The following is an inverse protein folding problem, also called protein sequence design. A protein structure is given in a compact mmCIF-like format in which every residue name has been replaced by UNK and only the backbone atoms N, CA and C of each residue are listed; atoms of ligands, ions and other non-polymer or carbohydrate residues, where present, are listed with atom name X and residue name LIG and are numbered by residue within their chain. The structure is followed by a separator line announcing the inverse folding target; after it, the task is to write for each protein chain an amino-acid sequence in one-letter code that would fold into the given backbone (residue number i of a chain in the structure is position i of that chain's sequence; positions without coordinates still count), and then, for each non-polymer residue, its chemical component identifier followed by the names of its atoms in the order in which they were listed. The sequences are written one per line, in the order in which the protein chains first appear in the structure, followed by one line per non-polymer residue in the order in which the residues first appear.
data_IF_699880750392
#
_entry.id   IF_699880750392
#
_cell.length_a   1.000
_cell.length_b   1.000
_cell.length_c   1.000
_cell.angle_alpha   90.00
_cell.angle_beta   90.00
_cell.angle_gamma   90.00
#
_symmetry.space_group_name_H-M   'P 1'
#
loop_
_entity.id
_entity.type
_entity.pdbx_description
1 polymer ?
#
# COMPACT_ATOMS: atom_id res chain seq x y z
N UNK A 1 -52.23 15.07 -37.95
CA UNK A 1 -51.01 15.37 -38.38
C UNK A 1 -49.66 14.44 -38.20
N UNK A 2 -49.22 13.38 -38.83
CA UNK A 2 -48.33 13.00 -39.52
C UNK A 2 -46.41 13.39 -38.59
N UNK A 3 -45.98 12.48 -38.61
CA UNK A 3 -45.33 11.53 -39.39
C UNK A 3 -44.70 10.52 -38.66
N UNK A 4 -45.29 8.98 -39.01
CA UNK A 4 -44.04 8.44 -38.64
C UNK A 4 -42.44 7.68 -39.46
N UNK A 5 -41.60 7.60 -39.42
CA UNK A 5 -40.47 6.96 -40.06
C UNK A 5 -39.80 5.81 -38.92
N UNK A 6 -40.10 4.75 -38.74
CA UNK A 6 -39.61 3.59 -39.80
C UNK A 6 -37.95 3.82 -39.90
N UNK A 7 -37.19 3.01 -39.22
CA UNK A 7 -35.79 3.09 -39.65
C UNK A 7 -35.43 1.57 -40.24
N UNK A 8 -35.13 1.13 -41.34
CA UNK A 8 -34.80 -0.15 -41.86
C UNK A 8 -33.31 -0.05 -42.00
N UNK A 9 -32.97 -1.64 -41.86
CA UNK A 9 -31.49 -2.15 -41.70
C UNK A 9 -31.21 -2.32 -43.89
N UNK A 10 -29.82 -1.41 -43.06
CA UNK A 10 -29.18 -2.18 -44.56
C UNK A 10 -27.89 -2.90 -43.99
N UNK A 11 -27.63 -3.96 -44.84
CA UNK A 11 -25.88 -5.02 -44.54
C UNK A 11 -24.74 -4.54 -45.82
N UNK A 12 -23.97 -4.15 -45.40
CA UNK A 12 -23.01 -3.76 -46.12
C UNK A 12 -21.93 -5.22 -46.09
N UNK A 13 -21.75 -5.96 -46.75
CA UNK A 13 -21.20 -7.48 -46.98
C UNK A 13 -19.94 -6.52 -48.24
N UNK A 14 -18.60 -6.88 -47.52
CA UNK A 14 -17.67 -6.70 -48.28
C UNK A 14 -16.67 -7.69 -48.18
N UNK A 15 -16.83 -8.44 -49.02
CA UNK A 15 -15.83 -9.79 -50.09
C UNK A 15 -14.16 -8.91 -50.38
N UNK A 16 -13.12 -9.65 -49.55
CA UNK A 16 -12.27 -9.67 -50.09
C UNK A 16 -11.43 -10.92 -49.70
N UNK A 17 -11.51 -12.13 -50.90
CA UNK A 17 -10.65 -13.62 -50.62
C UNK A 17 -9.45 -13.14 -51.23
N UNK A 18 -8.45 -13.61 -50.35
CA UNK A 18 -6.96 -14.61 -51.09
C UNK A 18 -7.02 -15.46 -50.78
N UNK A 19 -5.99 -16.43 -51.40
CA UNK A 19 -6.18 -17.65 -51.12
C UNK A 19 -4.91 -18.08 -49.96
N UNK A 20 -5.32 -19.30 -49.86
CA UNK A 20 -4.18 -20.12 -49.32
C UNK A 20 -2.94 -20.61 -50.24
N UNK A 21 -1.61 -20.66 -49.57
CA UNK A 21 -0.50 -21.85 -49.73
C UNK A 21 0.75 -21.37 -48.61
N UNK A 22 1.32 -22.57 -48.34
CA UNK A 22 2.13 -22.91 -47.42
C UNK A 22 3.83 -22.43 -47.37
N UNK A 23 5.09 -22.32 -46.64
CA UNK A 23 5.81 -23.10 -46.60
C UNK A 23 6.32 -22.96 -45.05
N UNK A 24 7.05 -23.75 -44.88
CA UNK A 24 7.90 -24.28 -43.01
C UNK A 24 8.62 -23.42 -42.87
N UNK A 25 8.81 -23.31 -41.20
CA UNK A 25 10.00 -23.12 -40.71
C UNK A 25 10.21 -21.76 -40.35
N UNK A 26 9.83 -21.36 -39.50
CA UNK A 26 11.32 -21.22 -38.35
C UNK A 26 10.02 -20.58 -36.73
N UNK A 27 10.13 -21.83 -35.82
CA UNK A 27 9.63 -21.75 -34.71
C UNK A 27 10.44 -20.43 -34.12
N UNK A 28 9.90 -19.16 -33.83
CA UNK A 28 10.60 -18.24 -32.75
C UNK A 28 9.81 -18.78 -31.20
N UNK A 29 10.51 -19.62 -31.03
CA UNK A 29 10.61 -19.58 -29.39
C UNK A 29 10.69 -18.48 -28.75
N UNK A 30 9.88 -17.58 -27.88
CA UNK A 30 10.42 -16.28 -27.10
C UNK A 30 11.51 -16.52 -26.29
N UNK A 31 12.40 -15.94 -26.34
CA UNK A 31 13.52 -16.67 -24.87
C UNK A 31 13.58 -16.17 -23.80
N UNK A 32 14.17 -16.82 -23.18
CA UNK A 32 14.44 -16.48 -21.32
C UNK A 32 13.96 -15.14 -20.76
N UNK A 33 12.94 -15.33 -20.51
CA UNK A 33 12.53 -13.95 -19.24
C UNK A 33 12.39 -14.00 -17.88
N UNK A 34 12.45 -15.42 -17.54
CA UNK A 34 13.31 -15.38 -16.02
C UNK A 34 14.46 -16.27 -15.98
N UNK A 35 15.09 -15.65 -14.86
CA UNK A 35 15.98 -16.66 -14.14
C UNK A 35 15.72 -18.39 -14.01
N UNK A 36 16.47 -18.88 -14.61
CA UNK A 36 16.06 -20.27 -14.60
C UNK A 36 16.15 -21.06 -13.29
N UNK A 37 14.68 -22.09 -12.94
CA UNK A 37 14.61 -22.42 -11.60
C UNK A 37 15.56 -22.73 -11.03
N UNK A 38 16.79 -23.29 -11.77
CA UNK A 38 18.18 -23.75 -10.84
C UNK A 38 18.74 -23.50 -10.02
N UNK A 39 18.87 -22.26 -9.78
CA UNK A 39 19.19 -21.29 -8.47
C UNK A 39 17.87 -21.69 -7.03
N UNK A 40 16.89 -21.95 -7.17
CA UNK A 40 15.82 -22.10 -6.45
C UNK A 40 15.83 -23.64 -5.68
N UNK A 41 15.49 -23.13 -4.34
CA UNK A 41 15.04 -24.84 -4.03
C UNK A 41 13.84 -25.53 -4.16
N UNK A 42 12.76 -24.18 -4.29
CA UNK A 42 11.57 -24.50 -4.42
C UNK A 42 11.11 -24.35 -5.98
N UNK A 43 10.62 -25.24 -6.53
CA UNK A 43 9.92 -24.92 -7.85
C UNK A 43 8.69 -24.15 -8.21
N UNK A 44 7.69 -23.83 -7.28
CA UNK A 44 7.39 -22.74 -7.15
C UNK A 44 7.43 -21.49 -7.29
N UNK A 45 8.55 -21.14 -6.82
CA UNK A 45 9.50 -20.21 -6.81
C UNK A 45 10.43 -19.77 -8.58
N UNK A 46 9.83 -18.43 -8.60
CA UNK A 46 10.85 -17.86 -10.00
C UNK A 46 11.00 -16.44 -9.93
N UNK A 47 12.36 -16.57 -10.05
CA UNK A 47 12.82 -14.96 -9.90
C UNK A 47 13.46 -14.22 -11.01
N UNK A 48 12.85 -12.91 -11.61
CA UNK A 48 12.44 -11.95 -12.65
C UNK A 48 14.29 -11.99 -12.43
N UNK A 49 14.59 -11.96 -14.27
CA UNK A 49 16.38 -11.37 -14.60
C UNK A 49 16.71 -10.27 -14.01
N UNK A 50 16.13 -9.23 -13.72
CA UNK A 50 16.26 -8.13 -12.69
C UNK A 50 16.80 -8.38 -11.68
N UNK A 51 16.06 -9.32 -10.93
CA UNK A 51 16.31 -9.82 -10.01
C UNK A 51 15.65 -8.46 -8.65
N UNK A 52 14.33 -8.33 -8.85
CA UNK A 52 13.64 -7.14 -8.14
C UNK A 52 12.33 -8.09 -7.47
N UNK A 53 11.76 -8.93 -8.02
CA UNK A 53 10.22 -9.72 -8.35
C UNK A 53 10.83 -11.29 -7.99
N UNK A 54 9.90 -11.43 -7.22
CA UNK A 54 9.88 -13.20 -7.05
C UNK A 54 8.31 -13.57 -7.36
N UNK A 55 7.99 -14.74 -8.60
CA UNK A 55 6.61 -14.92 -8.53
C UNK A 55 6.43 -16.61 -7.46
N UNK A 56 5.76 -17.20 -7.09
CA UNK A 56 5.08 -17.74 -6.56
C UNK A 56 3.61 -18.61 -6.56
N UNK A 57 3.97 -19.48 -7.47
CA UNK A 57 2.83 -20.33 -8.25
C UNK A 57 2.29 -21.44 -7.19
N UNK A 58 0.89 -21.29 -6.69
CA UNK A 58 0.33 -21.86 -6.19
C UNK A 58 -0.33 -22.87 -6.97
N UNK A 59 -0.44 -22.67 -8.10
CA UNK A 59 -1.62 -23.97 -8.96
C UNK A 59 -2.96 -23.99 -8.00
N UNK A 60 -3.55 -24.83 -8.29
CA UNK A 60 -4.99 -25.33 -7.94
C UNK A 60 -5.11 -24.38 -6.45
N UNK A 61 -4.37 -23.59 -5.22
CA UNK A 61 -4.93 -23.20 -4.24
C UNK A 61 -5.36 -21.87 -4.33
N UNK A 62 -4.53 -21.22 -5.90
CA UNK A 62 -4.89 -20.29 -6.15
C UNK A 62 -6.24 -19.52 -6.19
N UNK A 63 -7.36 -20.41 -6.25
CA UNK A 63 -8.70 -19.38 -6.13
C UNK A 63 -9.11 -19.30 -4.86
N UNK A 64 -8.63 -20.06 -4.00
CA UNK A 64 -8.89 -20.20 -2.43
C UNK A 64 -8.02 -19.03 -1.65
N UNK A 65 -6.82 -18.68 -2.42
CA UNK A 65 -5.66 -17.68 -2.02
C UNK A 65 -6.43 -16.46 -2.13
N UNK A 66 -6.62 -16.25 -3.73
CA UNK A 66 -7.96 -14.53 -4.34
C UNK A 66 -8.73 -14.60 -3.53
N UNK A 67 -9.77 -15.64 -2.68
CA UNK A 67 -10.58 -15.06 -2.14
C UNK A 67 -10.62 -14.96 -0.60
N UNK A 68 -9.35 -15.44 0.05
CA UNK A 68 -8.61 -14.59 1.56
C UNK A 68 -7.23 -14.84 1.86
N UNK A 69 -6.60 -13.53 0.66
CA UNK A 69 -5.57 -13.44 0.39
C UNK A 69 -4.34 -13.03 1.79
N UNK A 70 -4.88 -13.08 2.87
CA UNK A 70 -4.32 -12.66 4.32
C UNK A 70 -4.40 -13.64 5.29
N UNK A 71 -4.65 -15.42 4.96
CA UNK A 71 -4.79 -16.37 5.23
C UNK A 71 -3.30 -16.58 5.80
N UNK A 72 -3.43 -16.86 7.05
CA UNK A 72 -2.23 -17.19 7.36
C UNK A 72 -1.08 -17.91 6.58
N UNK A 73 -2.42 -19.63 6.56
CA UNK A 73 -1.29 -20.46 6.16
C UNK A 73 -1.05 -20.59 4.89
N UNK A 74 -1.43 -19.97 3.70
CA UNK A 74 -1.05 -19.77 2.30
C UNK A 74 0.63 -18.88 2.82
N UNK A 75 0.52 -17.59 3.67
CA UNK A 75 1.29 -16.68 4.01
C UNK A 75 2.81 -17.02 4.68
N UNK A 76 2.52 -18.33 4.95
CA UNK A 76 2.89 -19.15 6.33
C UNK A 76 4.12 -20.06 4.97
N UNK A 77 3.50 -20.47 4.44
CA UNK A 77 3.86 -21.58 3.46
C UNK A 77 4.75 -20.97 2.59
N UNK A 78 4.19 -19.39 2.22
CA UNK A 78 5.01 -18.37 1.03
C UNK A 78 6.56 -18.02 2.39
N UNK A 79 6.22 -17.48 3.04
CA UNK A 79 7.37 -16.84 4.02
C UNK A 79 8.78 -18.25 3.93
N UNK A 80 7.91 -19.42 4.31
CA UNK A 80 8.59 -20.63 4.59
C UNK A 80 9.70 -20.60 3.35
N UNK A 81 9.20 -20.76 2.23
CA UNK A 81 9.71 -21.07 0.69
C UNK A 81 10.69 -19.86 0.74
N UNK A 82 10.36 -18.39 1.12
CA UNK A 82 11.33 -17.17 0.59
C UNK A 82 12.69 -17.52 1.66
N UNK A 83 12.42 -17.52 2.85
CA UNK A 83 13.20 -18.02 4.01
C UNK A 83 14.01 -19.28 3.76
N UNK A 84 13.63 -20.43 3.13
CA UNK A 84 14.32 -21.13 2.48
C UNK A 84 15.47 -21.34 1.44
N UNK A 85 15.34 -20.53 0.66
CA UNK A 85 16.30 -19.63 -0.61
C UNK A 85 16.76 -18.24 -0.81
N UNK A 86 16.65 -17.64 0.48
CA UNK A 86 17.14 -16.33 0.53
C UNK A 86 17.43 -16.15 1.97
N UNK A 87 18.50 -15.24 2.32
CA UNK A 87 18.76 -14.75 3.27
C UNK A 87 17.77 -14.12 4.12
N UNK A 88 17.53 -14.28 6.07
CA UNK A 88 16.36 -13.61 6.70
C UNK A 88 16.90 -11.88 6.20
N UNK A 89 16.80 -11.37 5.52
CA UNK A 89 16.94 -9.96 4.83
C UNK A 89 16.38 -8.87 4.76
N UNK A 90 14.86 -9.31 5.01
CA UNK A 90 13.94 -8.73 4.32
C UNK A 90 13.14 -8.11 5.81
N UNK A 91 12.99 -6.38 5.71
CA UNK A 91 11.84 -5.73 6.57
C UNK A 91 10.67 -5.88 6.15
N UNK A 92 10.31 -6.01 5.04
CA UNK A 92 8.73 -6.15 4.61
C UNK A 92 8.90 -7.37 3.71
N UNK A 93 7.45 -8.22 3.41
CA UNK A 93 7.65 -8.81 2.19
C UNK A 93 6.12 -8.11 1.34
N UNK A 94 5.95 -7.72 0.30
CA UNK A 94 4.78 -7.02 -0.23
C UNK A 94 4.46 -8.43 -1.35
N UNK A 95 3.15 -8.81 -0.95
CA UNK A 95 2.63 -10.25 -1.93
C UNK A 95 1.21 -9.67 -2.56
N UNK A 96 1.55 -9.58 -4.14
CA UNK A 96 0.76 -8.77 -5.01
C UNK A 96 -0.15 -10.00 -5.68
N UNK A 97 -1.53 -9.77 -5.94
CA UNK A 97 -2.43 -11.17 -6.02
C UNK A 97 -2.43 -11.02 -7.74
N UNK A 98 -2.45 -11.76 -8.59
CA UNK A 98 -2.03 -12.12 -9.96
C UNK A 98 -3.70 -11.38 -10.34
N UNK A 99 -4.40 -10.35 -10.56
CA UNK A 99 -5.56 -10.18 -11.01
C UNK A 99 -5.11 -8.93 -11.26
N UNK A 100 -5.81 -8.30 -12.76
CA UNK A 100 -5.80 -6.64 -13.19
C UNK A 100 -6.50 -6.07 -11.85
N UNK A 101 -7.59 -6.55 -11.71
CA UNK A 101 -8.40 -5.32 -10.65
C UNK A 101 -8.96 -6.20 -9.13
N UNK A 102 -9.22 -5.13 -8.24
CA UNK A 102 -9.37 -6.05 -6.98
C UNK A 102 -10.65 -6.94 -7.06
N UNK A 103 -10.66 -8.43 -6.71
CA UNK A 103 -11.59 -9.23 -6.63
C UNK A 103 -12.48 -8.43 -5.94
N UNK A 104 -14.24 -8.79 -6.73
CA UNK A 104 -15.42 -7.77 -6.15
C UNK A 104 -15.57 -8.64 -4.81
N UNK A 105 -15.16 -9.33 -3.98
CA UNK A 105 -15.73 -10.43 -2.51
C UNK A 105 -14.84 -10.01 -1.70
N UNK A 106 -13.49 -9.40 -2.29
CA UNK A 106 -12.51 -8.14 -1.19
C UNK A 106 -13.00 -7.11 -1.18
N UNK A 107 -13.03 -6.66 0.36
CA UNK A 107 -13.99 -5.54 1.03
C UNK A 107 -12.57 -4.70 1.05
N UNK A 108 -11.18 -4.88 0.90
CA UNK A 108 -10.04 -3.63 0.91
C UNK A 108 -8.95 -4.21 -0.60
N UNK A 109 -8.25 -3.22 -0.34
CA UNK A 109 -7.81 -2.83 -1.86
C UNK A 109 -6.15 -3.36 -1.49
N UNK A 110 -5.79 -3.02 -0.05
CA UNK A 110 -4.56 -3.35 0.43
C UNK A 110 -5.04 -4.03 2.01
N UNK A 111 -3.68 -4.47 2.55
CA UNK A 111 -4.02 -5.10 3.88
C UNK A 111 -2.48 -5.38 4.34
N UNK A 112 -2.14 -4.80 5.38
CA UNK A 112 -1.18 -4.52 6.33
C UNK A 112 -0.98 -5.71 6.92
N UNK A 113 -0.12 -6.44 7.59
CA UNK A 113 0.04 -7.25 8.96
C UNK A 113 0.96 -6.55 9.77
N UNK A 114 1.19 -6.60 11.10
CA UNK A 114 2.50 -6.23 11.63
C UNK A 114 2.49 -7.77 12.22
N UNK A 115 4.28 -7.93 11.85
CA UNK A 115 4.68 -9.41 12.08
C UNK A 115 5.62 -8.76 13.30
N UNK A 116 6.60 -8.30 13.51
CA UNK A 116 7.23 -7.66 15.26
C UNK A 116 6.47 -5.81 15.17
N UNK A 117 6.78 -5.71 16.04
CA UNK A 117 7.38 -4.35 16.98
C UNK A 117 8.49 -3.98 18.38
N UNK A 118 9.47 -3.64 17.98
CA UNK A 118 10.18 -3.41 18.81
C UNK A 118 10.19 -1.89 19.32
N UNK A 119 9.40 -0.97 18.98
CA UNK A 119 9.62 0.63 19.16
C UNK A 119 8.51 0.90 20.01
N UNK A 120 8.91 1.87 20.69
CA UNK A 120 8.15 2.11 22.12
C UNK A 120 7.22 3.30 21.76
N UNK A 121 6.26 3.63 22.83
CA UNK A 121 5.68 5.07 22.36
C UNK A 121 4.87 5.79 21.04
N UNK A 122 4.52 4.57 20.01
CA UNK A 122 3.91 4.99 18.93
C UNK A 122 2.43 4.32 19.34
N UNK A 123 2.06 3.88 20.20
CA UNK A 123 0.79 3.37 20.43
C UNK A 123 0.18 1.62 20.50
N UNK A 124 1.39 1.19 19.99
CA UNK A 124 1.75 -0.21 19.61
C UNK A 124 2.57 -1.04 20.44
N UNK A 125 2.46 -2.02 21.27
CA UNK A 125 2.94 -2.93 22.21
C UNK A 125 4.22 -3.41 21.55
N UNK A 126 5.30 -4.13 22.65
CA UNK A 126 6.12 -4.73 21.95
C UNK A 126 5.62 -5.87 21.90
N UNK A 127 5.77 -6.99 20.15
CA UNK A 127 5.62 -7.93 20.23
C UNK A 127 7.00 -8.75 19.28
N UNK A 128 6.83 -10.07 19.09
CA UNK A 128 7.66 -10.60 17.78
C UNK A 128 7.14 -11.91 17.20
N UNK A 129 6.45 -12.01 16.76
CA UNK A 129 6.04 -13.03 15.65
C UNK A 129 6.70 -13.74 14.63
N UNK A 130 7.81 -12.99 14.23
CA UNK A 130 8.81 -13.10 13.21
C UNK A 130 9.52 -14.56 12.92
N UNK A 131 9.41 -15.37 14.25
CA UNK A 131 9.67 -16.77 14.23
C UNK A 131 8.90 -17.81 13.45
N UNK A 132 7.40 -17.25 13.47
CA UNK A 132 6.07 -18.06 12.60
C UNK A 132 6.29 -18.10 11.18
N UNK A 133 6.75 -17.03 10.59
CA UNK A 133 7.31 -16.59 9.46
C UNK A 133 8.75 -17.12 8.93
N UNK A 134 9.49 -17.71 9.57
CA UNK A 134 10.88 -17.98 9.25
C UNK A 134 11.59 -16.90 8.99
N UNK A 135 12.03 -15.95 10.23
CA UNK A 135 12.87 -14.84 10.25
C UNK A 135 12.34 -14.12 11.60
N UNK A 136 13.95 -13.10 11.84
CA UNK A 136 14.18 -12.52 12.83
C UNK A 136 14.28 -11.02 13.18
N UNK A 137 14.19 -10.33 11.74
CA UNK A 137 13.74 -9.20 11.55
C UNK A 137 12.39 -8.89 10.77
N UNK A 138 11.61 -9.53 9.98
CA UNK A 138 10.73 -9.40 9.49
C UNK A 138 9.62 -8.60 9.82
N UNK A 139 9.56 -7.02 9.67
CA UNK A 139 8.77 -6.14 10.44
C UNK A 139 7.00 -5.99 9.69
N UNK A 140 6.82 -6.43 8.87
CA UNK A 140 5.81 -6.82 8.26
C UNK A 140 5.15 -7.00 7.08
N UNK A 141 3.90 -7.78 6.97
CA UNK A 141 3.76 -8.27 5.15
C UNK A 141 2.73 -7.47 5.15
N UNK A 142 2.50 -7.32 3.85
CA UNK A 142 1.80 -6.62 2.49
C UNK A 142 1.11 -7.24 1.58
N UNK A 143 -0.32 -7.02 1.67
CA UNK A 143 -1.05 -7.73 0.79
C UNK A 143 -2.29 -6.89 -0.04
N UNK A 144 -1.52 -6.89 -1.40
CA UNK A 144 -1.99 -5.65 -2.41
C UNK A 144 -2.84 -6.85 -3.72
N UNK A 145 -4.43 -6.00 -3.88
CA UNK A 145 -5.43 -7.26 -4.26
C UNK A 145 -5.07 -7.17 -6.15
N UNK A 146 -3.79 -6.60 -6.39
CA UNK A 146 -3.92 -6.22 -7.61
C UNK A 146 -2.63 -6.07 -8.62
N UNK A 147 -2.99 -6.07 -9.61
CA UNK A 147 -0.78 -6.63 -9.91
C UNK A 147 -0.05 -5.20 -10.22
N UNK A 148 -1.31 -4.38 -10.29
CA UNK A 148 -0.38 -3.07 -10.45
C UNK A 148 -0.65 -1.89 -9.03
N UNK A 149 -0.67 -2.93 -7.59
CA UNK A 149 -1.28 -1.53 -6.64
C UNK A 149 -0.15 -1.35 -5.72
N UNK A 150 1.28 -1.80 -6.61
CA UNK A 150 2.23 -1.31 -5.64
C UNK A 150 2.56 -0.14 -6.00
N UNK A 151 2.16 0.29 -7.38
CA UNK A 151 2.36 1.71 -7.97
C UNK A 151 0.68 2.26 -8.21
N UNK A 152 -0.25 1.73 -8.40
CA UNK A 152 -1.64 2.18 -8.90
C UNK A 152 -2.20 1.79 -7.63
N UNK A 153 -1.70 1.50 -6.24
CA UNK A 153 -2.86 1.36 -5.30
C UNK A 153 -2.12 1.45 -3.80
N UNK A 154 -2.63 1.22 -2.98
CA UNK A 154 -2.79 2.12 -1.46
C UNK A 154 -1.18 1.18 -1.01
N UNK A 155 0.15 1.03 -1.46
CA UNK A 155 0.98 0.33 -0.88
C UNK A 155 1.78 1.35 -0.01
N UNK A 156 1.83 2.72 0.01
CA UNK A 156 2.53 4.09 0.90
C UNK A 156 1.21 3.76 1.83
N UNK A 157 -0.36 3.41 1.85
CA UNK A 157 -0.70 3.52 2.68
C UNK A 157 -0.99 1.96 3.66
N UNK A 158 -0.78 0.86 3.24
CA UNK A 158 -0.68 -0.24 4.04
C UNK A 158 0.66 -0.38 4.64
N UNK A 159 2.21 0.41 4.40
CA UNK A 159 3.45 0.48 4.88
C UNK A 159 3.47 1.28 6.02
N UNK A 160 2.10 2.33 5.80
CA UNK A 160 2.28 3.35 6.68
C UNK A 160 1.72 2.61 8.11
N UNK A 161 1.03 1.21 7.76
CA UNK A 161 0.19 0.80 9.21
C UNK A 161 1.38 -0.36 10.14
N UNK A 162 2.77 0.39 9.71
CA UNK A 162 3.82 -0.46 10.43
C UNK A 162 4.21 0.24 11.53
N UNK A 163 3.98 2.01 11.41
CA UNK A 163 3.53 3.20 12.10
C UNK A 163 2.34 4.07 12.55
N UNK A 164 1.54 3.25 12.30
CA UNK A 164 0.11 3.87 12.23
C UNK A 164 -0.65 4.98 13.44
N UNK A 165 -1.29 5.51 13.50
CA UNK A 165 -2.03 6.31 14.34
C UNK A 165 -2.45 5.39 15.27
N UNK A 166 -1.34 4.46 16.30
CA UNK A 166 -1.45 4.05 17.58
C UNK A 166 -2.46 4.86 19.04
N UNK A 167 -1.58 5.97 18.84
CA UNK A 167 -1.33 6.57 20.25
C UNK A 167 -2.77 7.62 20.52
N UNK A 168 -3.34 7.69 19.79
CA UNK A 168 -4.73 8.58 19.20
C UNK A 168 -5.89 7.83 19.60
N UNK A 169 -5.94 7.33 20.75
CA UNK A 169 -7.17 6.25 20.87
C UNK A 169 -8.66 8.27 21.11
N UNK A 170 -9.23 7.60 20.01
CA UNK A 170 -10.78 8.25 19.74
C UNK A 170 -11.50 8.62 18.66
N UNK A 171 -11.51 7.78 17.59
CA UNK A 171 -11.72 7.09 16.53
C UNK A 171 -13.22 6.91 16.54
N UNK A 172 -13.97 7.00 17.49
CA UNK A 172 -15.48 6.13 18.42
C UNK A 172 -16.56 6.18 16.14
N UNK A 173 -16.31 7.11 15.80
CA UNK A 173 -16.87 6.59 14.28
C UNK A 173 -16.06 5.74 13.23
N UNK A 174 -14.55 5.61 13.06
CA UNK A 174 -13.97 4.91 12.72
C UNK A 174 -14.32 3.73 13.51
N UNK A 175 -13.34 3.62 14.96
CA UNK A 175 -13.53 1.82 15.85
C UNK A 175 -14.92 1.49 14.81
N UNK A 176 -16.13 1.49 14.79
CA UNK A 176 -17.10 1.09 14.37
C UNK A 176 -16.95 0.70 12.56
N UNK A 177 -15.86 0.89 11.77
CA UNK A 177 -16.25 0.46 10.46
C UNK A 177 -14.72 0.55 10.40
N UNK A 178 -13.60 0.50 10.65
CA UNK A 178 -12.31 0.38 10.46
C UNK A 178 -11.13 0.09 11.47
N UNK A 179 -10.06 -0.43 11.12
CA UNK A 179 -9.04 -1.03 12.37
C UNK A 179 -8.30 0.67 12.88
N UNK A 180 -8.57 0.19 14.52
CA UNK A 180 -8.19 1.87 15.22
C UNK A 180 -6.63 1.98 14.56
N UNK A 181 -6.24 2.63 13.33
CA UNK A 181 -4.91 2.83 12.87
C UNK A 181 -4.89 4.10 12.22
N UNK A 182 -6.07 4.46 11.82
CA UNK A 182 -6.50 5.90 10.85
C UNK A 182 -6.42 6.96 11.83
N UNK A 183 -6.24 8.22 10.74
CA UNK A 183 -5.85 9.23 11.58
C UNK A 183 -7.81 10.35 11.59
N UNK A 184 -8.47 10.08 11.26
CA UNK A 184 -10.15 10.19 10.99
C UNK A 184 -10.71 11.63 10.87
N UNK A 185 -11.02 12.00 11.84
CA UNK A 185 -10.88 13.95 12.06
C UNK A 185 -9.83 14.51 12.98
N UNK A 186 -8.96 14.10 12.82
CA UNK A 186 -7.33 14.88 13.23
C UNK A 186 -7.02 15.45 11.60
N UNK A 187 -6.67 16.93 12.14
CA UNK A 187 -5.57 17.96 10.91
C UNK A 187 -4.05 17.05 11.21
N UNK A 188 -3.57 17.68 10.36
CA UNK A 188 -1.88 17.39 9.97
C UNK A 188 -1.71 18.56 9.25
N UNK A 189 -0.12 18.89 9.07
CA UNK A 189 0.27 19.53 8.26
C UNK A 189 -0.07 19.67 6.55
N UNK A 190 -0.39 18.51 6.06
CA UNK A 190 -1.06 18.32 5.24
C UNK A 190 -1.52 16.67 5.37
N UNK A 191 -2.71 16.37 4.80
CA UNK A 191 -3.32 14.89 4.15
C UNK A 191 -2.39 13.39 4.65
N UNK A 192 -2.09 12.93 5.55
CA UNK A 192 -1.51 12.02 5.48
C UNK A 192 -1.87 11.00 4.75
N UNK A 193 -1.12 9.82 4.76
CA UNK A 193 -1.20 8.38 3.84
C UNK A 193 -2.23 7.71 4.55
N UNK A 194 -2.97 7.57 6.20
CA UNK A 194 -3.73 7.04 6.87
C UNK A 194 -4.74 8.16 7.06
N UNK A 195 -5.00 9.13 6.38
CA UNK A 195 -6.58 9.89 6.12
C UNK A 195 -6.25 11.19 6.74
N UNK A 196 -7.07 11.66 7.45
CA UNK A 196 -6.74 13.33 7.81
C UNK A 196 -7.14 14.70 7.24
N UNK A 197 -7.26 15.15 8.03
CA UNK A 197 -7.52 16.70 6.80
C UNK A 197 -6.20 17.84 7.00
N UNK A 198 -5.93 18.69 6.23
CA UNK A 198 -5.12 19.89 6.03
C UNK A 198 -5.35 20.67 7.25
N UNK A 199 -4.68 20.66 8.44
CA UNK A 199 -5.05 21.61 9.68
C UNK A 199 -5.13 23.24 9.12
N UNK A 200 -4.63 23.90 8.05
CA UNK A 200 -4.38 25.28 7.60
C UNK A 200 -5.71 25.08 6.93
N UNK A 201 -6.95 24.56 6.69
CA UNK A 201 -7.55 24.24 5.79
C UNK A 201 -8.92 24.25 6.77
N UNK A 202 -8.87 23.84 8.11
CA UNK A 202 -9.76 24.05 9.07
C UNK A 202 -10.20 25.44 9.39
N UNK A 203 -11.27 25.34 9.43
CA UNK A 203 -11.95 26.87 9.73
C UNK A 203 -13.56 26.93 10.57
N UNK A 204 -13.45 27.50 11.62
CA UNK A 204 -14.89 28.04 11.89
C UNK A 204 -16.13 28.27 11.29
N UNK A 205 -17.39 28.13 11.73
CA UNK A 205 -18.69 28.49 10.90
C UNK A 205 -18.86 29.43 9.44
N UNK A 206 -19.37 28.92 8.58
CA UNK A 206 -20.03 29.76 7.78
C UNK A 206 -21.72 29.33 7.74
N UNK A 207 -22.11 28.31 8.09
CA UNK A 207 -23.41 28.09 8.45
C UNK A 207 -23.93 27.03 9.99
N UNK A 208 -24.71 25.82 9.40
CA UNK A 208 -25.18 24.90 10.54
C UNK A 208 -24.35 23.99 11.35
N UNK A 209 -22.73 23.86 10.95
CA UNK A 209 -21.88 23.26 11.31
C UNK A 209 -20.59 23.95 12.20
N UNK A 210 -20.50 23.41 13.41
CA UNK A 210 -19.73 23.66 14.35
C UNK A 210 -18.16 23.85 13.22
N UNK A 211 -17.40 23.27 12.56
CA UNK A 211 -16.53 22.85 11.94
C UNK A 211 -16.27 23.07 10.45
N UNK A 212 -15.70 23.46 9.69
CA UNK A 212 -15.32 22.83 8.16
C UNK A 212 -13.53 22.55 7.90
N UNK A 213 -13.41 21.97 6.76
CA UNK A 213 -12.40 21.69 6.62
C UNK A 213 -12.12 21.13 4.91
N UNK A 214 -11.24 21.04 3.75
CA UNK A 214 -11.42 21.05 2.59
C UNK A 214 -11.51 19.68 2.44
N UNK A 215 -12.68 19.05 1.60
CA UNK A 215 -13.10 17.55 1.31
C UNK A 215 -11.47 16.52 1.41
N UNK A 216 -11.87 15.50 2.40
CA UNK A 216 -10.73 14.92 2.90
C UNK A 216 -10.83 13.24 2.99
N UNK A 217 -10.45 12.13 3.41
CA UNK A 217 -10.76 10.90 3.38
C UNK A 217 -10.86 10.63 5.15
N UNK A 218 -10.97 10.61 5.62
CA UNK A 218 -10.88 10.24 7.04
C UNK A 218 -10.43 9.38 7.39
N UNK A 219 -9.77 8.32 6.50
CA UNK A 219 -8.99 6.63 6.36
C UNK A 219 -8.39 6.65 5.31
N UNK A 220 -8.21 7.11 4.40
CA UNK A 220 -6.64 7.45 3.45
C UNK A 220 -6.92 8.68 2.46
N UNK A 221 -5.80 8.80 2.12
CA UNK A 221 -5.67 10.07 1.18
C UNK A 221 -5.23 9.84 -0.11
N UNK A 222 -5.80 8.76 -0.64
CA UNK A 222 -5.75 8.80 -2.07
C UNK A 222 -5.12 7.31 -2.85
N UNK A 223 -4.46 6.37 -1.96
CA UNK A 223 -3.33 5.76 -2.21
C UNK A 223 -2.09 6.17 -2.55
N UNK A 224 -0.72 6.03 -3.48
CA UNK A 224 0.25 6.78 -3.69
C UNK A 224 0.75 8.15 -3.97
N UNK A 225 -0.86 9.00 -3.90
CA UNK A 225 -0.95 10.14 -3.93
C UNK A 225 -0.62 11.23 -2.93
N UNK A 226 -0.39 10.58 -1.54
CA UNK A 226 -0.50 11.59 -0.51
C UNK A 226 1.34 11.57 -0.49
N UNK A 227 1.65 12.22 1.00
CA UNK A 227 2.67 12.52 1.47
C UNK A 227 2.46 11.80 2.94
N UNK A 228 3.68 11.47 3.60
CA UNK A 228 3.44 11.38 4.87
C UNK A 228 3.68 12.54 5.54
N UNK A 229 2.31 12.54 6.44
CA UNK A 229 2.34 13.97 6.90
C UNK A 229 3.35 14.47 8.65
N UNK A 230 3.50 14.66 9.05
CA UNK A 230 4.49 15.55 10.25
C UNK A 230 4.23 13.67 11.32
N UNK A 231 3.09 13.84 12.07
CA UNK A 231 3.14 13.00 12.82
C UNK A 231 3.50 11.68 12.12
N UNK A 232 2.48 10.81 11.23
CA UNK A 232 3.04 9.82 10.57
C UNK A 232 4.72 9.82 10.11
N UNK A 233 5.74 11.00 9.75
CA UNK A 233 6.62 10.81 9.73
C UNK A 233 7.66 10.67 11.37
N UNK A 234 6.78 11.24 12.26
CA UNK A 234 7.59 11.48 13.71
C UNK A 234 7.53 9.29 14.17
N UNK A 235 6.31 9.02 13.67
CA UNK A 235 5.64 7.66 14.10
C UNK A 235 6.83 6.72 13.35
N UNK A 236 7.21 6.69 12.46
CA UNK A 236 8.17 6.44 11.67
C UNK A 236 9.73 6.38 11.77
N UNK A 237 9.89 7.37 13.33
CA UNK A 237 11.25 7.90 13.36
C UNK A 237 11.94 8.87 12.41
N UNK A 238 11.90 9.34 11.52
CA UNK A 238 12.57 9.76 10.68
C UNK A 238 12.45 11.78 10.60
N UNK A 239 11.42 12.28 11.87
CA UNK A 239 11.70 13.49 12.50
C UNK A 239 11.32 13.34 13.92
N UNK A 240 12.49 14.45 14.70
CA UNK A 240 12.24 14.51 15.92
C UNK A 240 10.34 15.13 16.73
N UNK A 241 9.81 14.92 17.49
CA UNK A 241 8.85 15.34 17.71
C UNK A 241 8.42 16.87 17.85
N UNK A 242 9.72 17.68 17.95
CA UNK A 242 9.76 19.01 17.79
C UNK A 242 9.49 19.38 16.57
N UNK A 243 9.73 18.82 15.62
CA UNK A 243 9.39 19.52 14.07
C UNK A 243 7.73 18.88 14.06
N UNK A 244 6.97 18.24 14.46
CA UNK A 244 5.62 18.19 14.56
C UNK A 244 4.48 19.58 14.97
N UNK A 245 3.82 20.05 13.94
CA UNK A 245 3.17 21.28 14.09
C UNK A 245 2.19 20.86 15.23
N UNK A 246 1.39 21.54 15.51
CA UNK A 246 0.21 21.53 16.25
C UNK A 246 -1.09 21.37 15.58
N UNK A 247 -1.86 20.36 16.03
CA UNK A 247 -2.85 19.57 15.30
C UNK A 247 -4.22 19.61 16.43
N UNK A 248 -5.57 19.43 15.58
CA UNK A 248 -6.23 19.57 15.85
C UNK A 248 -7.13 18.08 15.97
N UNK A 249 -7.81 17.45 16.95
CA UNK A 249 -8.99 16.16 16.97
C UNK A 249 -10.05 16.59 17.14
N UNK A 250 -10.76 15.81 16.48
CA UNK A 250 -12.18 15.82 16.36
C UNK A 250 -13.09 14.30 16.57
N UNK A 251 -13.92 14.43 17.92
CA UNK A 251 -14.68 13.18 18.78
C UNK A 251 -16.32 13.79 18.92
N UNK A 252 -16.71 12.54 19.30
CA UNK A 252 -18.53 12.58 18.93
C UNK A 252 -18.58 13.68 17.79
N UNK A 253 -18.63 13.00 16.71
CA UNK A 253 -18.89 13.59 15.43
C UNK A 253 -20.26 13.17 15.46
N UNK A 254 -21.10 14.36 14.35
CA UNK A 254 -22.40 14.24 14.35
C UNK A 254 -22.77 15.30 12.90
N UNK A 255 -23.54 15.00 12.32
CA UNK A 255 -24.12 16.13 11.26
C UNK A 255 -22.78 16.22 10.09
N UNK A 256 -21.93 14.83 9.70
CA UNK A 256 -21.24 15.04 8.98
C UNK A 256 -21.68 14.90 6.89
N UNK A 257 -21.41 16.27 6.79
CA UNK A 257 -21.87 16.91 5.45
C UNK A 257 -20.65 16.55 4.35
N UNK A 258 -20.62 16.06 3.43
CA UNK A 258 -19.74 16.45 2.36
C UNK A 258 -20.49 17.57 1.28
N UNK A 259 -20.04 18.50 1.43
CA UNK A 259 -20.16 19.33 0.18
C UNK A 259 -19.14 19.33 -1.00
N UNK A 260 -19.77 18.37 -2.33
CA UNK A 260 -18.66 18.36 -3.44
C UNK A 260 -18.80 19.55 -4.37
N UNK A 261 -19.53 20.67 -4.71
CA UNK A 261 -19.47 21.73 -4.71
C UNK A 261 -18.81 22.84 -4.39
N UNK A 262 -18.66 23.02 -3.07
CA UNK A 262 -17.89 23.80 -2.58
C UNK A 262 -16.41 23.20 -2.15
N UNK A 263 -16.21 22.04 -2.08
CA UNK A 263 -15.17 21.43 -2.22
C UNK A 263 -14.51 21.21 -0.44
N UNK A 264 -15.85 21.10 0.80
CA UNK A 264 -15.45 21.18 1.53
C UNK A 264 -16.19 20.25 2.33
N UNK A 265 -15.93 19.79 4.08
CA UNK A 265 -16.70 18.68 4.76
C UNK A 265 -16.99 19.49 5.72
N UNK A 266 -18.15 19.88 6.33
CA UNK A 266 -18.90 20.25 7.53
C UNK A 266 -18.83 19.46 8.31
N UNK A 267 -18.85 19.53 9.39
CA UNK A 267 -18.87 18.84 10.76
C UNK A 267 -19.32 19.58 11.89
N UNK A 268 -20.43 19.10 13.12
CA UNK A 268 -20.32 18.90 14.53
C UNK A 268 -19.01 18.25 15.34
N UNK A 269 -18.67 18.79 16.23
CA UNK A 269 -17.90 17.69 17.39
C UNK A 269 -18.29 18.28 18.61
N UNK A 270 -18.96 16.77 19.40
CA UNK A 270 -18.70 16.89 21.13
C UNK A 270 -17.44 17.42 21.81
N UNK A 271 -16.39 17.02 21.04
CA UNK A 271 -14.81 17.59 21.54
C UNK A 271 -13.64 18.02 20.57
N UNK A 272 -12.81 18.91 21.13
CA UNK A 272 -11.85 19.02 20.52
C UNK A 272 -10.51 19.27 21.23
N UNK A 273 -9.57 18.14 20.81
CA UNK A 273 -8.59 18.11 21.60
C UNK A 273 -7.10 18.56 21.01
N UNK A 274 -6.82 20.03 21.20
CA UNK A 274 -5.47 20.33 20.18
C UNK A 274 -4.24 19.23 20.63
N UNK A 275 -3.46 18.73 19.96
CA UNK A 275 -2.11 17.88 20.28
C UNK A 275 -1.06 18.86 20.02
N UNK A 276 -0.20 19.18 21.12
CA UNK A 276 1.37 20.03 20.70
C UNK A 276 2.20 18.39 21.42
N UNK A 277 3.39 18.76 20.35
CA UNK A 277 5.00 18.65 21.03
C UNK A 277 4.83 17.81 22.58
N UNK A 278 4.05 18.78 22.92
CA UNK A 278 4.68 18.90 24.79
C UNK A 278 3.43 17.65 25.76
N UNK A 279 2.34 18.01 24.88
CA UNK A 279 0.72 17.41 25.48
C UNK A 279 1.48 15.65 24.76
N UNK A 280 2.04 15.24 23.61
CA UNK A 280 1.92 14.22 22.98
C UNK A 280 3.16 13.34 24.04
N UNK A 281 3.97 14.17 24.50
CA UNK A 281 5.26 13.89 25.36
C UNK A 281 4.82 13.74 26.66
N UNK A 282 4.12 14.19 27.19
CA UNK A 282 3.75 13.92 28.75
C UNK A 282 2.75 13.06 28.32
N UNK A 283 1.53 12.59 27.33
CA UNK A 283 0.33 11.78 27.38
C UNK A 283 1.45 10.50 26.95
N UNK A 284 2.35 10.55 26.39
CA UNK A 284 2.65 8.71 25.42
C UNK A 284 4.25 8.90 25.49
N UNK A 285 5.05 9.66 25.47
CA UNK A 285 6.39 9.88 25.89
C UNK A 285 6.69 9.77 24.57
N UNK A 286 8.31 9.96 25.23
CA UNK A 286 8.96 10.04 23.33
C UNK A 286 8.92 8.38 22.68
N UNK A 287 9.03 8.28 21.46
CA UNK A 287 9.32 7.69 20.41
C UNK A 287 10.87 7.18 20.68
N UNK A 288 11.22 6.10 20.74
CA UNK A 288 12.20 5.43 20.80
C UNK A 288 12.35 3.83 20.62
N UNK A 289 13.77 3.75 19.29
CA UNK A 289 14.49 4.72 19.18
C UNK A 289 14.26 6.22 18.99
N UNK A 290 15.04 7.03 19.04
CA UNK A 290 15.10 8.23 18.82
C UNK A 290 15.15 8.65 17.04
N UNK A 291 14.83 9.76 16.30
CA UNK A 291 15.19 9.55 15.01
C UNK A 291 16.41 9.63 14.75
N UNK A 292 17.35 9.85 15.87
CA UNK A 292 19.05 9.82 15.13
C UNK A 292 19.23 8.10 14.77
N UNK A 293 19.18 7.29 16.05
CA UNK A 293 19.14 6.07 16.00
C UNK A 293 18.28 4.99 15.03
N UNK A 294 16.97 5.82 14.83
CA UNK A 294 15.74 4.85 13.63
C UNK A 294 16.66 4.47 12.49
N UNK A 295 15.82 3.54 11.66
CA UNK A 295 16.44 2.85 10.78
C UNK A 295 15.47 3.59 9.86
N UNK A 296 16.41 3.90 8.78
CA UNK A 296 16.02 4.93 7.39
C UNK A 296 16.26 4.01 5.90
N UNK A 297 16.47 3.32 6.03
CA UNK A 297 16.76 2.18 4.98
C UNK A 297 16.32 0.88 5.25
N UNK A 298 15.24 0.53 4.48
CA UNK A 298 14.44 -0.73 4.48
C UNK A 298 15.03 -1.41 3.29
N UNK A 299 14.24 -2.50 3.28
CA UNK A 299 14.65 -4.20 2.43
C UNK A 299 13.11 -4.31 2.30
N UNK A 300 13.16 -4.26 0.61
CA UNK A 300 10.98 -5.10 0.73
C UNK A 300 11.94 -6.15 -0.57
N UNK A 301 10.97 -7.36 -0.45
CA UNK A 301 10.88 -8.38 -1.67
C UNK A 301 9.26 -8.06 -1.81
N UNK A 302 9.42 -8.26 -3.55
CA UNK A 302 8.37 -7.98 -3.95
C UNK A 302 7.85 -9.36 -4.59
N UNK A 303 6.53 -9.78 -3.93
CA UNK A 303 6.15 -11.22 -4.27
C UNK A 303 4.84 -11.20 -5.29
N UNK A 304 4.63 -11.93 -6.54
CA UNK A 304 3.51 -12.18 -7.00
C UNK A 304 2.70 -13.31 -6.78
N UNK A 305 1.94 -13.69 -6.33
CA UNK A 305 1.28 -14.83 -5.65
C UNK A 305 0.53 -15.49 -7.37
N UNK A 306 0.38 -16.63 -7.86
CA UNK A 306 -0.03 -16.70 -9.13
C UNK A 306 -0.50 -18.50 -9.10
N UNK A 307 -1.91 -18.44 -10.16
CA UNK A 307 -1.95 -19.90 -10.25
C UNK A 307 -1.66 -20.52 -11.72
N UNK A 308 -1.11 -19.69 -12.19
CA UNK A 308 0.21 -20.42 -13.47
C UNK A 308 1.33 -19.35 -13.39
N UNK A 309 1.88 -19.76 -14.58
CA UNK A 309 3.26 -18.81 -14.43
C UNK A 309 3.17 -17.81 -15.38
N UNK A 310 3.55 -16.53 -14.92
CA UNK A 310 3.63 -15.00 -15.17
C UNK A 310 3.56 -14.88 -16.52
N UNK A 311 2.58 -14.54 -17.19
CA UNK A 311 3.40 -13.91 -18.61
C UNK A 311 4.12 -12.96 -18.80
N UNK A 312 4.68 -12.69 -19.99
CA UNK A 312 6.26 -11.22 -20.06
C UNK A 312 5.95 -10.27 -19.66
N UNK A 313 4.45 -10.07 -19.92
CA UNK A 313 3.73 -8.25 -19.59
C UNK A 313 3.47 -8.46 -18.35
N UNK A 314 2.96 -9.74 -17.61
CA UNK A 314 2.81 -9.29 -15.89
C UNK A 314 3.99 -9.32 -15.12
N UNK A 315 5.56 -9.83 -15.84
CA UNK A 315 6.43 -9.34 -15.22
C UNK A 315 7.07 -8.02 -15.41
N UNK A 316 6.91 -7.53 -16.55
CA UNK A 316 7.45 -6.31 -16.87
C UNK A 316 6.35 -5.33 -16.15
N UNK A 317 5.40 -5.62 -15.85
CA UNK A 317 4.62 -4.85 -14.92
C UNK A 317 4.94 -4.34 -13.40
N UNK A 318 5.68 -5.70 -12.84
CA UNK A 318 5.28 -5.87 -11.56
C UNK A 318 7.02 -5.02 -11.52
N UNK A 319 7.72 -5.93 -12.47
CA UNK A 319 9.26 -5.02 -12.61
C UNK A 319 9.46 -3.86 -12.37
N UNK A 320 8.61 -3.14 -13.83
CA UNK A 320 8.72 -1.86 -13.27
C UNK A 320 8.28 -1.08 -11.92
N UNK A 321 7.34 -1.69 -11.31
CA UNK A 321 6.29 -1.21 -10.53
C UNK A 321 7.53 -1.09 -9.07
N UNK A 322 8.19 -2.31 -9.31
CA UNK A 322 8.93 -2.78 -7.94
C UNK A 322 10.53 -1.77 -8.47
N UNK A 323 10.53 -1.30 -9.57
CA UNK A 323 12.03 -0.56 -9.56
C UNK A 323 11.87 0.63 -9.10
N UNK A 324 9.96 1.27 -9.72
CA UNK A 324 9.71 2.84 -9.29
C UNK A 324 9.63 2.88 -7.73
N UNK A 325 9.15 1.81 -7.19
CA UNK A 325 8.54 2.25 -5.02
C UNK A 325 10.06 2.29 -4.98
N UNK A 326 10.74 1.58 -5.43
CA UNK A 326 12.13 1.64 -4.64
C UNK A 326 13.09 2.57 -5.03
N UNK A 327 12.88 3.38 -5.98
CA UNK A 327 13.75 4.26 -6.01
C UNK A 327 14.17 5.53 -5.20
N UNK A 328 15.02 5.94 -4.85
CA UNK A 328 15.78 7.04 -3.76
C UNK A 328 16.03 8.39 -4.36
N UNK A 329 14.72 8.75 -5.25
CA UNK A 329 14.66 9.96 -6.11
C UNK A 329 13.25 10.36 -6.70
N UNK A 330 13.06 11.53 -6.52
CA UNK A 330 12.04 12.28 -7.41
C UNK A 330 11.88 11.48 -9.14
N UNK A 331 10.80 11.27 -9.33
CA UNK A 331 10.63 10.98 -11.13
C UNK A 331 9.62 11.91 -11.48
N UNK A 332 9.15 12.73 -10.67
CA UNK A 332 8.00 14.52 -11.39
C UNK A 332 6.92 13.28 -11.70
N UNK A 333 6.61 12.05 -11.41
CA UNK A 333 5.10 11.57 -11.74
C UNK A 333 3.93 12.72 -10.25
N UNK A 334 3.11 11.94 -10.74
CA UNK A 334 1.96 12.44 -9.73
C UNK A 334 1.76 11.62 -8.15
N UNK A 335 2.20 10.20 -8.42
CA UNK A 335 2.01 9.64 -7.86
C UNK A 335 3.57 9.35 -6.86
N UNK A 336 3.39 9.60 -5.63
CA UNK A 336 5.10 9.05 -4.81
C UNK A 336 5.50 7.95 -4.99
N UNK A 337 6.73 7.73 -5.23
CA UNK A 337 7.63 6.46 -4.57
C UNK A 337 8.12 6.85 -2.75
N UNK A 338 8.39 5.58 -2.18
CA UNK A 338 8.16 5.54 -0.60
C UNK A 338 9.35 6.76 -0.68
N UNK A 339 10.65 7.19 -0.99
CA UNK A 339 11.72 7.86 -1.10
C UNK A 339 10.91 9.30 -1.05
N UNK A 340 9.97 9.96 -2.14
CA UNK A 340 9.20 11.23 -2.30
C UNK A 340 8.42 11.07 -1.03
N UNK A 341 7.88 10.43 -1.03
CA UNK A 341 6.47 10.24 0.10
C UNK A 341 7.10 10.21 1.69
N UNK A 342 8.18 9.96 2.06
CA UNK A 342 8.96 10.35 3.26
C UNK A 342 9.92 11.80 2.98
N UNK A 343 9.53 12.54 2.07
CA UNK A 343 10.07 13.36 1.71
C UNK A 343 11.89 13.79 1.77
N UNK A 344 12.23 12.52 1.28
CA UNK A 344 13.96 12.11 1.50
C UNK A 344 14.37 11.57 2.33
N UNK A 345 13.52 11.39 3.58
CA UNK A 345 14.48 10.93 4.58
C UNK A 345 14.67 9.44 5.00
N UNK A 346 13.93 8.84 4.03
CA UNK A 346 14.16 7.12 4.28
C UNK A 346 14.07 6.58 2.77
N UNK A 347 14.86 5.36 2.54
CA UNK A 347 14.41 4.48 1.45
C UNK A 347 13.92 3.41 1.45
N UNK A 348 13.40 2.12 0.42
CA UNK A 348 12.89 1.08 -0.17
C UNK A 348 13.75 0.17 -0.94
N UNK A 349 15.02 -0.46 -0.71
CA UNK A 349 15.19 -1.14 -1.11
C UNK A 349 14.51 -2.94 -1.93
N UNK A 350 13.86 -2.56 -3.19
CA UNK A 350 13.29 -3.95 -3.66
C UNK A 350 13.97 -4.78 -4.82
N UNK A 351 15.30 -4.65 -4.56
CA UNK A 351 16.10 -5.38 -6.06
C UNK A 351 16.89 -5.93 -5.24
N UNK A 352 18.22 -6.25 -6.21
CA UNK A 352 18.85 -7.05 -5.93
C UNK A 352 18.98 -8.06 -4.66
N UNK A 353 17.74 -8.51 -5.75
CA UNK A 353 17.53 -9.84 -4.61
C UNK A 353 18.20 -11.07 -4.93
N UNK A 354 19.17 -11.52 -5.92
CA UNK A 354 20.49 -12.22 -5.81
C UNK A 354 21.52 -12.10 -4.90
N UNK A 355 21.31 -10.78 -4.35
CA UNK A 355 22.79 -10.86 -3.27
C UNK A 355 21.63 -11.24 -1.94
N UNK A 356 21.06 -11.55 -1.99
CA UNK A 356 20.22 -11.92 -1.06
C UNK A 356 19.80 -13.76 -0.88
N UNK A 357 20.15 -14.55 -2.06
CA UNK A 357 20.53 -15.83 -1.99
C UNK A 357 21.29 -16.30 -1.12
N UNK A 358 20.87 -17.63 -0.67
CA UNK A 358 21.49 -18.61 -0.09
C UNK A 358 22.65 -19.27 -0.61
#
# INVERSE_FOLDING_TARGET
MLNKFVFIFFMILLFIGFNSCSNDDTEATPDDTVVPSDKLNDSRLSLHKNHRVVSYNIGEEYARFVSSPSSSGIIEKLTASLYANFHDDFDFITVIINEEEKPENLSFFGRYSNIQNDIQNIGLEKFDNSARYGSGRLQGILVLTGLRYLRSGPSLHEIAHNWANFLIEDTEWIRSSFVGAHWGFTGGNVRGQLGGFEQRTLSDQITSHDWFAAIFGPNASGGNLALYNEMELYLMGLIPLEEVTPFDMFTGLSNVIQDNDKGVIGFNAANKTTFTPELILERYGRRTPEPADSRKAFKMIVVVVTGTPLTEEQWEVVDTDAEWFGKPEADGSRLNNFWEATGGRATMETGNLDKSLK
#
